data_IF_273496113580
#
_entry.id   IF_273496113580
#
_cell.length_a   1.000
_cell.length_b   1.000
_cell.length_c   1.000
_cell.angle_alpha   90.00
_cell.angle_beta   90.00
_cell.angle_gamma   90.00
#
_symmetry.space_group_name_H-M   'P 1'
#
loop_
_entity.id
_entity.type
_entity.pdbx_description
1 polymer ?
#
# COMPACT_ATOMS: atom_id res chain seq x y z
N UNK A 1 -69.20 14.70 40.02
CA UNK A 1 -68.33 14.72 38.52
C UNK A 1 -66.74 15.63 39.23
N UNK A 2 -66.16 15.24 39.76
CA UNK A 2 -64.66 15.89 39.64
C UNK A 2 -64.01 15.41 38.52
N UNK A 3 -63.40 16.21 37.87
CA UNK A 3 -62.25 16.00 36.85
C UNK A 3 -61.02 16.77 36.63
N UNK A 4 -60.13 15.19 37.20
CA UNK A 4 -58.79 15.62 37.75
C UNK A 4 -58.19 16.11 36.33
N UNK A 5 -57.38 17.44 35.85
CA UNK A 5 -56.93 17.36 34.91
C UNK A 5 -55.13 17.34 35.15
N UNK A 6 -54.94 16.12 34.49
CA UNK A 6 -53.26 15.87 35.00
C UNK A 6 -52.42 16.57 33.65
N UNK A 7 -52.16 17.09 34.31
CA UNK A 7 -50.61 18.12 33.43
C UNK A 7 -49.62 16.78 33.40
N UNK A 8 -49.61 16.58 31.84
CA UNK A 8 -48.05 15.57 31.62
C UNK A 8 -47.40 16.50 31.28
N UNK A 9 -46.03 16.45 31.80
CA UNK A 9 -45.19 17.04 31.55
C UNK A 9 -44.24 16.46 30.48
N UNK A 10 -43.98 16.59 29.50
CA UNK A 10 -43.19 16.05 28.17
C UNK A 10 -41.73 16.35 28.23
N UNK A 11 -41.22 15.85 28.98
CA UNK A 11 -39.42 15.92 29.25
C UNK A 11 -39.31 15.77 28.05
N UNK A 12 -38.71 16.36 27.24
CA UNK A 12 -38.07 16.22 26.38
C UNK A 12 -35.92 15.91 26.84
N UNK A 13 -36.06 14.81 26.94
CA UNK A 13 -34.58 14.27 26.81
C UNK A 13 -33.71 14.66 25.59
N UNK A 14 -32.96 15.88 25.73
CA UNK A 14 -32.19 16.08 24.48
C UNK A 14 -30.75 15.38 24.84
N UNK A 15 -30.57 14.35 24.01
CA UNK A 15 -29.37 13.25 24.03
C UNK A 15 -28.65 14.26 23.31
N UNK A 16 -27.39 15.09 23.64
CA UNK A 16 -26.19 15.68 23.26
C UNK A 16 -25.75 14.21 22.39
N UNK A 17 -25.17 14.56 21.54
CA UNK A 17 -24.46 13.30 20.63
C UNK A 17 -23.10 14.31 20.76
N UNK A 18 -22.47 13.52 21.58
CA UNK A 18 -20.93 14.40 21.65
C UNK A 18 -20.37 13.87 20.22
N UNK A 19 -19.96 14.58 18.83
CA UNK A 19 -19.26 14.04 18.03
C UNK A 19 -17.70 12.87 18.68
N UNK A 20 -17.31 11.96 18.53
CA UNK A 20 -16.15 12.08 18.98
C UNK A 20 -14.97 12.62 18.55
N UNK A 21 -14.03 13.07 18.87
CA UNK A 21 -12.70 13.95 17.63
C UNK A 21 -12.36 12.92 16.93
N UNK A 22 -12.24 13.04 15.66
CA UNK A 22 -11.35 12.57 14.76
C UNK A 22 -9.88 12.51 15.34
N UNK A 23 -9.18 11.41 15.16
CA UNK A 23 -8.40 11.17 15.70
C UNK A 23 -7.40 11.66 14.91
N UNK A 24 -5.94 12.35 15.47
CA UNK A 24 -5.23 12.98 14.47
C UNK A 24 -3.61 13.37 15.25
N UNK A 25 -2.39 13.34 14.10
CA UNK A 25 -1.31 13.24 14.83
C UNK A 25 -0.19 14.02 13.90
N UNK A 26 1.26 13.58 13.69
CA UNK A 26 2.03 14.25 12.88
C UNK A 26 2.57 12.77 12.31
N UNK A 27 3.35 12.71 11.56
CA UNK A 27 3.59 11.15 11.00
C UNK A 27 4.84 11.36 10.38
N UNK A 28 5.73 10.15 9.45
CA UNK A 28 6.30 10.53 8.44
C UNK A 28 5.91 9.61 7.22
N UNK A 29 6.44 9.48 5.98
CA UNK A 29 5.78 8.63 4.46
C UNK A 29 6.77 7.27 4.51
N UNK A 30 7.17 6.62 4.09
CA UNK A 30 7.54 5.92 3.14
C UNK A 30 6.94 5.81 1.71
N UNK A 31 7.89 4.43 0.61
CA UNK A 31 6.91 4.61 -0.17
C UNK A 31 7.45 2.66 -0.31
N UNK A 32 6.23 2.71 -1.09
CA UNK A 32 6.00 0.49 -1.66
C UNK A 32 5.24 0.27 -2.62
N UNK A 33 5.46 -0.79 -3.18
CA UNK A 33 4.75 -1.66 -3.70
C UNK A 33 5.73 -3.39 -4.47
N UNK A 34 5.15 -4.19 -3.24
CA UNK A 34 5.74 -5.03 -2.87
C UNK A 34 4.64 -6.36 -4.03
N UNK A 35 3.45 -5.88 -4.59
CA UNK A 35 2.42 -6.74 -5.27
C UNK A 35 1.64 -8.06 -3.85
N UNK A 36 2.18 -7.78 -2.88
CA UNK A 36 1.00 -8.80 -1.65
C UNK A 36 0.30 -8.55 -1.84
N UNK A 37 -0.62 -9.74 -1.09
CA UNK A 37 -1.65 -9.39 -1.10
C UNK A 37 -1.59 -8.26 0.35
N UNK A 38 -2.24 -7.60 0.23
CA UNK A 38 -2.85 -6.87 1.72
C UNK A 38 -3.41 -7.29 2.85
N UNK A 39 -2.97 -7.09 4.40
CA UNK A 39 -3.40 -7.72 5.27
C UNK A 39 -4.91 -7.58 5.39
N UNK A 40 -5.06 -6.27 5.19
CA UNK A 40 -6.94 -5.70 5.05
C UNK A 40 -7.47 -6.90 4.40
N UNK A 41 -6.88 -7.56 3.31
CA UNK A 41 -7.52 -8.31 2.57
C UNK A 41 -7.84 -10.13 2.93
N UNK A 42 -7.78 -9.95 4.10
CA UNK A 42 -8.12 -10.69 5.10
C UNK A 42 -9.25 -10.49 5.67
N UNK A 43 -10.23 -11.75 6.06
CA UNK A 43 -11.50 -11.68 6.17
C UNK A 43 -11.56 -11.16 8.23
N UNK A 44 -11.89 -10.08 8.27
CA UNK A 44 -12.04 -9.52 9.83
C UNK A 44 -13.33 -8.82 10.42
N UNK A 45 -13.16 -8.62 11.50
CA UNK A 45 -14.74 -7.64 12.25
C UNK A 45 -14.16 -6.41 11.52
N UNK A 46 -15.41 -5.39 11.75
CA UNK A 46 -15.34 -3.96 12.02
C UNK A 46 -15.37 -3.35 10.37
N UNK A 47 -15.15 -4.29 9.17
CA UNK A 47 -15.07 -3.76 8.21
C UNK A 47 -16.50 -4.59 7.42
N UNK A 48 -16.73 -3.71 6.23
CA UNK A 48 -17.76 -4.38 5.48
C UNK A 48 -17.81 -5.67 4.21
N UNK A 49 -16.18 -5.50 3.77
CA UNK A 49 -15.69 -6.78 3.35
C UNK A 49 -14.20 -6.38 3.19
N UNK A 50 -13.19 -7.51 2.82
CA UNK A 50 -12.18 -7.69 2.97
C UNK A 50 -11.65 -6.45 1.60
N UNK A 51 -10.68 -6.20 1.87
CA UNK A 51 -9.63 -5.60 0.60
C UNK A 51 -9.83 -6.47 -0.18
N UNK A 52 -9.90 -5.68 -1.68
CA UNK A 52 -10.17 -6.46 -3.06
C UNK A 52 -9.07 -6.80 -3.15
N UNK A 53 -8.28 -8.14 -3.59
CA UNK A 53 -7.17 -8.44 -4.36
C UNK A 53 -7.23 -9.21 -5.82
N UNK A 54 -6.53 -9.60 -6.22
CA UNK A 54 -6.53 -9.91 -7.93
C UNK A 54 -5.61 -11.27 -7.87
N UNK A 55 -5.41 -11.60 -8.84
CA UNK A 55 -4.94 -12.49 -9.89
C UNK A 55 -4.06 -12.21 -10.25
N UNK A 56 -2.90 -13.04 -10.83
CA UNK A 56 -1.04 -12.44 -11.64
C UNK A 56 -1.31 -11.80 -12.60
N UNK A 57 -2.88 -11.98 -13.25
CA UNK A 57 -3.49 -11.22 -14.53
C UNK A 57 -4.33 -9.83 -13.92
N UNK A 58 -3.78 -9.32 -12.97
CA UNK A 58 -4.82 -8.36 -12.69
C UNK A 58 -5.96 -8.38 -12.77
N UNK A 59 -6.85 -9.32 -12.45
CA UNK A 59 -8.31 -9.60 -12.31
C UNK A 59 -9.06 -10.02 -10.99
N UNK A 60 -9.89 -9.00 -10.78
CA UNK A 60 -10.78 -9.44 -9.66
C UNK A 60 -10.75 -10.48 -8.78
N UNK A 61 -10.34 -10.98 -7.42
CA UNK A 61 -10.55 -12.28 -7.00
C UNK A 61 -11.92 -12.01 -6.33
N UNK A 62 -12.90 -13.25 -6.10
CA UNK A 62 -13.95 -13.11 -5.58
C UNK A 62 -13.47 -13.89 -4.06
N UNK A 63 -12.56 -14.58 -4.07
CA UNK A 63 -12.13 -15.64 -3.13
C UNK A 63 -11.04 -15.25 -2.22
N UNK A 64 -11.93 -14.12 -1.12
CA UNK A 64 -10.73 -13.25 0.22
C UNK A 64 -10.00 -14.65 0.48
N UNK A 65 -9.82 -15.89 0.73
CA UNK A 65 -9.21 -16.98 1.43
C UNK A 65 -7.75 -17.48 0.76
N UNK A 66 -7.86 -16.80 -0.67
CA UNK A 66 -6.83 -16.65 -1.71
C UNK A 66 -5.12 -16.63 -0.86
N UNK A 67 -4.33 -17.63 -0.78
CA UNK A 67 -3.03 -17.23 -0.58
C UNK A 67 -2.38 -16.31 -1.09
N UNK A 68 -1.68 -15.17 -0.28
CA UNK A 68 -0.65 -14.47 -1.27
C UNK A 68 0.52 -14.63 -2.11
N UNK A 69 0.33 -14.13 -2.99
CA UNK A 69 1.88 -14.26 -4.11
C UNK A 69 3.21 -14.28 -3.24
N UNK A 70 2.93 -14.11 -2.37
CA UNK A 70 4.19 -13.86 -1.03
C UNK A 70 4.98 -14.79 -0.50
N UNK A 71 3.85 -15.31 -0.67
CA UNK A 71 3.57 -16.94 0.27
C UNK A 71 3.38 -17.89 -0.27
N UNK A 72 3.21 -18.04 -1.89
CA UNK A 72 3.09 -18.92 -2.74
C UNK A 72 1.83 -19.08 -3.23
N UNK A 73 1.14 -18.10 -3.03
CA UNK A 73 -0.63 -18.34 -3.78
C UNK A 73 -0.40 -17.43 -5.09
N UNK A 74 -2.00 -16.85 -5.31
CA UNK A 74 -2.18 -16.80 -6.61
C UNK A 74 -2.66 -14.94 -5.92
N UNK A 75 -3.36 -14.46 -5.08
CA UNK A 75 -3.99 -13.16 -4.85
C UNK A 75 -2.39 -12.18 -4.75
N UNK A 76 -2.79 -10.90 -5.58
CA UNK A 76 -1.95 -9.98 -5.32
C UNK A 76 -2.54 -8.49 -4.84
N UNK A 77 -2.00 -7.14 -4.92
CA UNK A 77 -2.27 -6.19 -4.50
C UNK A 77 -3.53 -5.71 -6.28
N UNK A 78 -4.38 -5.54 -6.33
CA UNK A 78 -5.01 -4.91 -7.63
C UNK A 78 -4.00 -3.71 -8.00
N UNK A 79 -3.73 -3.39 -9.66
CA UNK A 79 -3.19 -2.36 -9.75
C UNK A 79 -4.25 -0.87 -10.03
N UNK A 80 -5.29 -0.97 -9.62
CA UNK A 80 -6.11 -0.14 -9.44
C UNK A 80 -6.22 0.80 -7.80
N UNK A 81 -5.52 -0.21 -7.13
CA UNK A 81 -5.10 -0.03 -5.63
C UNK A 81 -3.71 0.88 -6.03
N UNK A 82 -3.38 1.66 -7.33
CA UNK A 82 -2.65 2.80 -7.18
C UNK A 82 -3.17 4.50 -6.80
N UNK A 83 -2.10 5.14 -6.53
CA UNK A 83 -2.88 6.49 -6.26
C UNK A 83 -2.67 7.37 -7.33
N UNK A 84 -3.43 8.20 -7.42
CA UNK A 84 -3.58 9.31 -8.34
C UNK A 84 -4.29 10.68 -8.10
N UNK A 85 -3.56 11.90 -8.56
CA UNK A 85 -4.25 13.16 -8.60
C UNK A 85 -5.43 13.81 -8.79
N UNK A 86 -6.42 14.30 -7.59
CA UNK A 86 -8.01 15.04 -7.89
C UNK A 86 -7.55 16.16 -8.84
N UNK A 87 -6.42 16.71 -8.17
CA UNK A 87 -6.09 18.06 -8.87
C UNK A 87 -4.36 18.22 -8.22
N UNK A 88 -3.98 19.44 -8.63
CA UNK A 88 -2.57 20.17 -8.03
C UNK A 88 -2.42 19.93 -6.96
N UNK A 89 -3.23 19.82 -5.55
CA UNK A 89 -3.19 19.98 -4.51
C UNK A 89 -3.73 18.77 -3.64
N UNK A 90 -4.85 17.68 -3.94
CA UNK A 90 -5.26 16.87 -3.39
C UNK A 90 -4.89 15.87 -4.34
N UNK A 91 -4.56 14.51 -3.79
CA UNK A 91 -4.10 13.24 -4.14
C UNK A 91 -5.42 12.43 -3.58
N UNK A 92 -5.94 10.83 -4.22
CA UNK A 92 -5.91 9.48 -3.29
C UNK A 92 -4.94 8.69 -3.47
N UNK A 93 -4.85 7.42 -2.78
CA UNK A 93 -4.03 6.18 -2.70
C UNK A 93 -4.15 5.64 -1.68
N UNK A 94 -3.64 4.87 -1.49
CA UNK A 94 -3.63 3.57 -0.33
C UNK A 94 -2.43 3.30 0.27
N UNK A 95 -2.24 2.77 1.78
CA UNK A 95 -1.18 2.81 2.31
C UNK A 95 -1.35 1.77 3.44
N UNK A 96 0.31 1.22 3.72
CA UNK A 96 0.26 0.77 5.00
C UNK A 96 0.59 1.59 6.29
N UNK A 97 -0.34 1.15 6.74
CA UNK A 97 -0.01 2.14 8.01
C UNK A 97 0.33 1.52 9.42
N UNK A 98 1.01 2.66 10.50
CA UNK A 98 1.12 2.18 11.75
C UNK A 98 0.48 2.91 12.40
N UNK A 99 0.08 3.95 12.02
CA UNK A 99 -0.60 4.78 12.98
C UNK A 99 -1.74 4.64 13.93
N UNK A 100 -1.77 4.78 14.90
CA UNK A 100 -2.86 4.99 16.11
C UNK A 100 -3.87 3.67 16.40
N UNK A 101 -3.05 2.52 16.14
CA UNK A 101 -4.18 1.83 15.97
C UNK A 101 -5.33 1.50 14.66
N UNK A 102 -4.13 1.00 13.54
CA UNK A 102 -4.53 1.21 12.63
C UNK A 102 -6.15 0.06 12.16
N UNK A 103 -7.00 0.85 12.39
CA UNK A 103 -8.66 0.04 11.83
C UNK A 103 -8.30 -0.13 10.02
N UNK A 104 -8.34 -1.26 9.97
CA UNK A 104 -8.52 -1.47 8.23
C UNK A 104 -9.21 -0.55 7.49
N UNK A 105 -8.66 -0.59 6.17
CA UNK A 105 -9.89 0.44 5.60
C UNK A 105 -10.72 1.41 6.04
N UNK A 106 -9.89 2.29 7.09
CA UNK A 106 -10.08 3.65 7.31
C UNK A 106 -9.25 4.39 6.91
N UNK A 107 -9.88 5.63 6.83
CA UNK A 107 -9.36 6.46 5.51
C UNK A 107 -8.43 7.74 6.52
N UNK A 108 -7.30 8.42 5.80
CA UNK A 108 -6.38 9.54 6.81
C UNK A 108 -6.12 10.79 5.13
N UNK A 109 -6.57 11.51 5.82
CA UNK A 109 -5.70 12.95 5.44
C UNK A 109 -4.38 13.02 5.81
N UNK A 110 -3.86 13.32 4.88
CA UNK A 110 -2.61 13.83 4.87
C UNK A 110 -2.14 15.12 4.67
N UNK A 111 -1.70 15.70 5.43
CA UNK A 111 -1.13 17.43 5.14
C UNK A 111 0.22 17.07 5.31
N UNK A 112 1.09 17.13 3.60
CA UNK A 112 2.38 17.02 3.86
C UNK A 112 2.84 18.16 4.45
N UNK A 113 3.85 18.19 5.27
CA UNK A 113 4.56 19.15 5.62
C UNK A 113 6.20 19.82 5.78
N UNK A 114 6.23 18.65 5.06
CA UNK A 114 8.20 18.97 4.40
C UNK A 114 7.74 18.79 2.50
N UNK A 115 9.42 18.65 1.85
CA UNK A 115 9.58 18.83 0.95
C UNK A 115 8.74 20.15 -0.16
N UNK A 116 9.15 20.06 -1.42
CA UNK A 116 8.14 20.73 -2.22
C UNK A 116 6.91 19.82 -2.32
N UNK A 117 5.69 19.29 -1.55
CA UNK A 117 4.61 18.67 -1.12
C UNK A 117 3.96 19.71 -0.17
N UNK A 118 5.12 20.72 0.62
CA UNK A 118 4.23 21.09 1.86
C UNK A 118 2.96 21.71 1.43
N UNK A 119 2.04 21.65 2.16
CA UNK A 119 0.88 22.66 2.33
C UNK A 119 -0.54 21.62 1.18
N UNK A 120 0.25 20.33 0.29
CA UNK A 120 -0.66 19.56 -0.58
C UNK A 120 -1.59 18.41 0.39
N UNK A 121 -2.38 18.22 0.28
CA UNK A 121 -3.13 17.20 0.72
C UNK A 121 -3.37 15.43 0.02
N UNK A 122 -3.59 14.15 0.76
CA UNK A 122 -3.65 13.13 0.10
C UNK A 122 -4.30 12.45 1.52
N UNK A 123 -5.48 11.49 0.74
CA UNK A 123 -6.39 10.99 1.25
C UNK A 123 -5.63 9.40 0.68
N UNK A 124 -5.07 8.65 1.82
CA UNK A 124 -5.46 7.49 1.81
C UNK A 124 -6.11 6.66 2.99
N UNK A 125 -6.40 5.37 1.93
CA UNK A 125 -7.17 4.50 2.51
C UNK A 125 -6.23 3.16 3.45
N UNK A 126 -6.03 3.12 4.22
CA UNK A 126 -5.39 1.95 5.02
C UNK A 126 -5.50 0.05 4.50
N UNK A 127 -4.87 -0.13 3.66
CA UNK A 127 -4.86 -1.48 2.84
C UNK A 127 -4.42 -2.52 3.57
N UNK A 128 -2.92 -2.45 4.52
CA UNK A 128 -1.77 -3.13 4.91
C UNK A 128 -2.07 -2.38 6.19
N UNK A 129 -1.39 -3.43 7.39
CA UNK A 129 -0.40 -2.95 8.74
C UNK A 129 1.01 -2.92 8.29
N UNK A 130 1.75 -2.14 8.75
CA UNK A 130 3.03 -2.08 8.78
C UNK A 130 3.77 -2.39 10.21
N UNK A 131 4.08 -3.34 10.07
CA UNK A 131 4.76 -4.08 12.08
C UNK A 131 5.89 -3.44 12.61
N UNK A 132 6.68 -2.39 11.89
CA UNK A 132 8.13 -2.28 12.49
C UNK A 132 8.18 -0.71 12.85
N UNK A 133 7.92 0.04 13.50
CA UNK A 133 8.43 1.31 13.87
C UNK A 133 7.44 2.22 14.75
N UNK A 134 8.35 2.36 15.83
CA UNK A 134 7.91 3.41 16.95
C UNK A 134 6.93 4.59 16.72
N UNK A 135 6.69 5.24 15.90
CA UNK A 135 6.56 6.31 15.19
C UNK A 135 5.17 6.19 13.99
N UNK A 136 4.03 6.47 13.94
CA UNK A 136 3.07 6.51 13.42
C UNK A 136 3.69 6.93 11.55
N UNK A 137 3.86 6.23 10.85
CA UNK A 137 4.20 5.96 9.22
C UNK A 137 3.01 5.54 8.57
N UNK A 138 3.27 6.21 7.68
CA UNK A 138 2.19 6.17 6.20
C UNK A 138 3.32 5.64 5.30
N UNK A 139 3.14 3.80 4.75
CA UNK A 139 3.70 3.68 3.63
C UNK A 139 2.71 3.63 2.67
N UNK A 140 3.48 4.44 1.61
CA UNK A 140 2.22 4.92 0.41
C UNK A 140 2.62 3.94 -0.72
N UNK A 141 1.44 2.88 -1.12
CA UNK A 141 1.36 2.39 -1.81
C UNK A 141 1.49 2.96 -3.52
N UNK A 142 2.39 2.93 -4.03
CA UNK A 142 3.22 3.52 -4.76
C UNK A 142 3.88 2.68 -5.92
N UNK A 143 3.07 1.69 -6.99
CA UNK A 143 4.48 1.30 -8.23
C UNK A 143 5.75 1.66 -8.51
N UNK A 144 6.17 1.38 -7.75
CA UNK A 144 8.28 1.26 -8.07
C UNK A 144 8.53 2.43 -6.81
N UNK A 145 7.47 2.11 -5.89
CA UNK A 145 8.38 2.21 -4.59
C UNK A 145 9.12 1.86 -3.98
N UNK A 146 9.85 0.64 -4.40
CA UNK A 146 10.10 -0.52 -3.77
C UNK A 146 9.34 -1.86 -3.22
N UNK A 147 10.00 -2.99 -3.15
CA UNK A 147 9.39 -4.33 -3.44
C UNK A 147 9.25 -4.18 -1.38
N UNK A 148 10.40 -3.27 -0.60
CA UNK A 148 10.55 -3.97 0.52
C UNK A 148 11.04 -5.19 1.28
N UNK A 149 10.18 -5.92 2.22
CA UNK A 149 10.97 -7.01 2.88
C UNK A 149 10.61 -8.18 2.01
N UNK A 150 9.36 -7.84 1.26
CA UNK A 150 8.56 -8.94 0.69
C UNK A 150 8.89 -8.47 -0.86
N UNK A 151 8.66 -9.69 -1.78
CA UNK A 151 8.71 -9.24 -3.46
C UNK A 151 7.90 -10.44 -3.71
N UNK A 152 6.78 -9.90 -3.77
CA UNK A 152 5.68 -11.11 -4.79
C UNK A 152 5.74 -10.28 -6.59
N UNK A 153 6.39 -9.02 -6.58
CA UNK A 153 6.62 -8.46 -8.05
C UNK A 153 7.08 -9.18 -9.17
N UNK A 154 8.20 -10.07 -8.59
CA UNK A 154 8.99 -10.56 -8.94
C UNK A 154 8.72 -11.60 -10.16
N UNK A 155 7.51 -12.61 -8.94
CA UNK A 155 7.00 -13.44 -9.32
C UNK A 155 5.11 -13.33 -10.25
N UNK A 156 4.88 -12.01 -10.08
CA UNK A 156 3.32 -11.20 -10.71
C UNK A 156 3.95 -11.01 -12.08
N UNK A 157 4.87 -9.74 -11.75
CA UNK A 157 4.95 -8.70 -13.66
C UNK A 157 6.34 -8.89 -13.99
N UNK A 158 6.80 -10.10 -13.04
CA UNK A 158 7.95 -10.55 -13.47
C UNK A 158 9.12 -9.06 -13.59
N UNK A 159 9.08 -8.21 -12.37
CA UNK A 159 10.05 -7.73 -11.60
C UNK A 159 11.06 -7.84 -11.82
N UNK A 160 12.26 -6.76 -12.19
CA UNK A 160 13.40 -6.87 -11.92
C UNK A 160 13.81 -5.21 -11.54
N UNK A 161 15.15 -5.58 -10.79
CA UNK A 161 15.72 -4.56 -9.84
C UNK A 161 16.60 -3.52 -11.51
N UNK A 162 16.57 -4.29 -12.61
CA UNK A 162 17.28 -3.30 -14.01
C UNK A 162 16.12 -2.09 -14.15
N UNK A 163 14.78 -2.41 -13.41
CA UNK A 163 13.64 -1.56 -14.10
C UNK A 163 13.12 -0.86 -12.88
N UNK A 164 12.60 -1.76 -11.81
CA UNK A 164 12.13 -1.54 -10.94
C UNK A 164 12.77 -0.95 -9.68
N UNK A 165 14.37 -0.89 -9.94
CA UNK A 165 14.78 -0.19 -9.47
C UNK A 165 15.55 -0.76 -8.32
N UNK A 166 15.91 -0.09 -6.81
CA UNK A 166 16.69 -0.56 -5.48
C UNK A 166 15.23 -1.04 -5.16
N UNK A 167 15.58 -2.61 -4.17
CA UNK A 167 14.47 -2.85 -3.02
C UNK A 167 13.79 -2.10 -2.18
N UNK A 168 14.82 -1.44 -1.70
CA UNK A 168 13.83 -0.15 -0.35
C UNK A 168 13.91 1.20 -1.56
N UNK A 169 12.92 2.26 -1.98
CA UNK A 169 13.23 3.37 -2.35
C UNK A 169 12.60 3.02 -3.89
N UNK A 170 12.50 2.09 -4.82
CA UNK A 170 12.63 1.56 -6.53
C UNK A 170 13.20 2.76 -7.09
N UNK A 171 13.16 2.85 -8.26
CA UNK A 171 13.88 3.70 -9.09
C UNK A 171 13.95 4.79 -8.94
N UNK A 172 15.27 5.33 -9.27
CA UNK A 172 16.17 6.86 -8.99
C UNK A 172 15.54 7.81 -10.04
N UNK A 173 14.95 7.32 -11.05
CA UNK A 173 14.49 7.93 -11.99
C UNK A 173 12.71 7.84 -12.74
N UNK A 174 12.96 8.52 -13.58
CA UNK A 174 11.17 8.12 -14.58
C UNK A 174 11.74 6.64 -14.51
N UNK A 175 11.26 5.67 -14.72
CA UNK A 175 11.41 4.39 -15.60
C UNK A 175 10.00 3.64 -16.23
N UNK A 176 8.59 4.50 -15.52
CA UNK A 176 7.40 3.87 -15.44
C UNK A 176 6.93 3.38 -16.53
N UNK A 177 7.09 4.15 -17.73
CA UNK A 177 7.13 3.38 -19.85
C UNK A 177 7.61 1.76 -19.58
N UNK A 178 8.66 1.47 -18.80
CA UNK A 178 9.09 -0.08 -18.89
C UNK A 178 8.52 -0.78 -17.73
N UNK A 179 7.22 -0.54 -17.20
CA UNK A 179 6.05 -1.15 -15.98
C UNK A 179 5.13 -1.39 -16.85
N UNK A 180 4.94 -2.95 -16.51
CA UNK A 180 3.04 -3.68 -16.71
C UNK A 180 2.17 -2.02 -16.55
N UNK A 181 1.41 -2.21 -17.78
CA UNK A 181 0.77 -0.96 -18.57
C UNK A 181 0.00 -0.38 -17.57
N UNK A 182 -1.14 -1.53 -16.42
CA UNK A 182 -1.96 -0.75 -15.25
C UNK A 182 -1.18 -0.19 -14.34
N UNK A 183 -0.02 -0.55 -13.86
CA UNK A 183 1.00 -0.02 -13.03
C UNK A 183 1.66 1.64 -13.36
N UNK A 184 2.13 2.05 -14.96
CA UNK A 184 2.35 3.07 -15.04
C UNK A 184 1.78 4.09 -14.56
N UNK A 185 0.70 4.12 -14.33
CA UNK A 185 -0.25 6.03 -13.64
C UNK A 185 0.04 5.67 -12.20
N UNK A 186 0.34 5.04 -11.92
CA UNK A 186 0.66 5.09 -10.05
C UNK A 186 2.52 5.39 -10.10
N UNK A 187 3.01 4.74 -10.95
CA UNK A 187 4.30 4.60 -11.07
C UNK A 187 4.72 6.04 -11.20
N UNK A 188 4.43 7.01 -12.81
CA UNK A 188 4.05 8.50 -12.98
C UNK A 188 3.51 9.40 -12.05
N UNK A 189 2.56 9.32 -10.67
CA UNK A 189 2.53 9.54 -10.14
C UNK A 189 3.17 10.33 -8.97
N UNK A 190 4.36 9.02 -8.91
CA UNK A 190 5.53 9.45 -8.13
C UNK A 190 6.46 10.47 -8.40
N UNK A 191 6.47 10.98 -9.94
CA UNK A 191 7.13 11.85 -10.34
C UNK A 191 6.64 12.61 -10.59
N UNK A 192 5.02 12.79 -10.96
CA UNK A 192 4.74 13.60 -11.95
C UNK A 192 3.85 14.92 -10.30
N UNK A 193 3.26 14.25 -9.46
CA UNK A 193 2.06 14.48 -8.42
C UNK A 193 2.94 15.11 -7.42
N UNK A 194 4.00 13.76 -6.76
CA UNK A 194 4.70 13.76 -5.56
C UNK A 194 5.93 14.62 -5.91
N UNK A 195 6.85 14.45 -6.98
CA UNK A 195 7.83 15.49 -7.96
C UNK A 195 9.05 14.21 -7.26
N UNK A 196 9.19 13.46 -7.02
CA UNK A 196 9.73 12.55 -6.57
C UNK A 196 10.39 12.29 -5.22
N UNK A 197 9.61 13.34 -4.28
CA UNK A 197 9.67 13.47 -3.14
C UNK A 197 9.98 12.66 -1.88
N UNK A 198 11.02 12.14 -1.27
CA UNK A 198 11.69 11.22 -0.46
C UNK A 198 11.30 11.30 0.73
N UNK A 199 10.15 10.59 1.30
CA UNK A 199 9.53 10.37 2.54
C UNK A 199 9.37 11.77 3.52
N UNK A 200 8.31 12.13 2.81
CA UNK A 200 7.99 13.50 3.39
C UNK A 200 7.36 13.60 4.70
N UNK A 201 7.58 14.20 5.65
CA UNK A 201 6.56 14.02 6.87
C UNK A 201 5.42 14.88 6.70
N UNK A 202 4.19 14.45 7.61
CA UNK A 202 3.27 14.76 7.27
C UNK A 202 2.13 14.79 8.79
N UNK A 203 1.14 16.11 8.83
CA UNK A 203 0.48 15.94 9.45
C UNK A 203 -0.78 15.01 9.51
N UNK A 204 -1.52 14.80 10.16
CA UNK A 204 -2.82 13.27 9.42
C UNK A 204 -4.23 13.38 10.44
N UNK A 205 -4.93 13.37 9.73
CA UNK A 205 -6.50 12.90 10.53
C UNK A 205 -7.48 12.20 9.93
N UNK A 206 -7.98 11.41 10.74
CA UNK A 206 -8.69 10.30 10.65
C UNK A 206 -9.74 11.01 9.30
N UNK A 207 -10.20 10.60 8.57
CA UNK A 207 -11.58 11.17 7.71
C UNK A 207 -12.25 9.97 7.27
N UNK A 208 -13.90 10.25 6.77
CA UNK A 208 -14.82 9.48 6.27
C UNK A 208 -14.17 8.94 4.76
N UNK A 209 -14.02 8.18 4.41
CA UNK A 209 -13.63 7.47 3.05
C UNK A 209 -13.88 7.66 2.18
N UNK A 210 -13.53 8.76 0.65
CA UNK A 210 -14.39 9.49 -0.38
C UNK A 210 -14.67 7.73 -1.04
N UNK A 211 -15.64 7.77 -1.62
CA UNK A 211 -16.16 6.85 -2.67
C UNK A 211 -15.00 6.44 -3.50
N UNK A 212 -14.64 6.60 -4.50
CA UNK A 212 -13.68 6.44 -5.25
C UNK A 212 -12.78 5.12 -5.09
N UNK A 213 -12.16 5.54 -3.41
CA UNK A 213 -11.68 4.79 -2.68
C UNK A 213 -11.78 3.47 -2.43
N UNK A 214 -13.00 3.57 -1.90
CA UNK A 214 -13.63 2.67 -1.50
C UNK A 214 -14.39 1.37 -2.69
N UNK A 215 -14.58 2.34 -3.82
CA UNK A 215 -15.31 1.61 -4.91
C UNK A 215 -13.85 0.82 -5.97
N UNK A 216 -12.80 0.91 -5.48
CA UNK A 216 -11.40 0.28 -5.56
C UNK A 216 -11.24 -0.53 -5.00
N UNK A 217 -10.83 -0.62 -3.43
CA UNK A 217 -10.95 -1.64 -3.00
C UNK A 217 -11.90 -2.64 -2.07
N UNK A 218 -13.06 -1.77 -2.25
CA UNK A 218 -14.19 -2.63 -1.81
C UNK A 218 -14.58 -3.09 -0.56
N UNK A 219 -13.94 -2.26 0.38
CA UNK A 219 -13.79 -2.37 1.74
C UNK A 219 -13.78 -0.57 2.54
N UNK A 220 -14.71 -0.77 3.40
CA UNK A 220 -15.17 0.58 4.54
C UNK A 220 -15.54 -0.07 5.94
N UNK A 221 -14.62 0.79 6.89
CA UNK A 221 -15.19 0.07 8.28
C UNK A 221 -17.17 0.13 8.35
N UNK A 222 -17.33 -0.35 9.10
CA UNK A 222 -18.59 -0.85 9.40
C UNK A 222 -19.57 0.05 10.14
N UNK A 223 -20.63 0.58 9.83
CA UNK A 223 -21.68 1.64 10.30
C UNK A 223 -20.66 3.18 9.81
N UNK A 224 -20.22 3.24 8.54
CA UNK A 224 -19.39 4.40 8.02
C UNK A 224 -20.25 4.65 6.68
N UNK A 225 -21.35 5.24 6.74
CA UNK A 225 -21.93 5.95 5.62
C UNK A 225 -20.52 6.53 4.55
N UNK A 226 -20.60 5.32 3.28
CA UNK A 226 -19.85 6.46 2.24
C UNK A 226 -20.34 7.50 1.53
N UNK A 227 -22.28 7.29 1.43
CA UNK A 227 -22.82 7.95 0.47
C UNK A 227 -22.79 9.51 1.40
N UNK A 228 -22.35 9.89 2.08
CA UNK A 228 -22.35 11.35 2.80
C UNK A 228 -20.69 11.86 3.21
N UNK A 229 -20.03 10.63 2.29
CA UNK A 229 -18.81 11.31 2.01
C UNK A 229 -18.72 12.76 1.15
N UNK A 230 -18.05 13.92 1.70
CA UNK A 230 -17.68 14.96 1.35
C UNK A 230 -17.06 14.29 -0.64
N UNK A 231 -18.13 14.78 -1.53
CA UNK A 231 -17.59 14.27 -3.05
C UNK A 231 -16.11 15.10 -3.24
N UNK A 232 -15.22 14.57 -3.88
CA UNK A 232 -14.04 15.05 -4.28
C UNK A 232 -14.26 16.73 -4.90
N UNK A 233 -13.61 17.31 -4.28
CA UNK A 233 -13.95 18.54 -5.10
C UNK A 233 -13.62 18.57 -6.69
N UNK A 234 -14.76 18.49 -7.30
CA UNK A 234 -14.90 18.26 -8.42
C UNK A 234 -14.71 18.97 -9.49
N UNK A 235 -13.15 18.13 -10.17
CA UNK A 235 -12.14 18.85 -10.96
C UNK A 235 -13.06 19.44 -12.03
N UNK A 236 -12.88 21.30 -11.89
CA UNK A 236 -12.85 21.47 -12.85
C UNK A 236 -12.25 21.58 -14.08
N UNK A 237 -12.74 21.21 -14.73
CA UNK A 237 -12.58 20.79 -16.47
C UNK A 237 -12.84 22.18 -16.78
N UNK A 238 -11.29 23.14 -16.46
CA UNK A 238 -10.97 24.35 -17.14
C UNK A 238 -11.25 23.78 -18.65
N UNK A 239 -12.23 24.60 -19.42
CA UNK A 239 -12.57 24.39 -21.13
C UNK A 239 -11.31 24.60 -21.37
N UNK A 240 -10.78 23.65 -22.67
CA UNK A 240 -9.92 24.15 -23.39
C UNK A 240 -9.55 25.09 -23.69
N UNK A 241 -7.99 25.77 -23.60
CA UNK A 241 -7.55 27.14 -23.55
C UNK A 241 -7.16 26.89 -25.06
N UNK A 242 -7.56 27.58 -25.46
CA UNK A 242 -7.38 27.48 -27.27
C UNK A 242 -5.64 27.31 -27.34
N UNK A 243 -5.18 27.07 -27.96
CA UNK A 243 -3.91 26.74 -28.11
C UNK A 243 -3.79 28.18 -28.95
N UNK A 244 -2.74 28.96 -29.13
CA UNK A 244 -2.77 29.93 -30.41
C UNK A 244 -2.32 29.35 -31.65
N UNK A 245 -3.34 29.56 -32.35
CA UNK A 245 -3.00 29.01 -33.96
C UNK A 245 -1.03 29.70 -34.62
N UNK A 246 -0.97 28.72 -34.51
CA UNK A 246 0.65 28.74 -35.35
C UNK A 246 0.53 29.59 -36.27
N UNK A 247 0.58 31.03 -36.79
CA UNK A 247 0.78 31.68 -37.89
C UNK A 247 1.78 31.01 -38.21
N UNK A 248 1.84 30.24 -39.43
CA UNK A 248 3.11 30.18 -40.86
C UNK A 248 3.34 31.17 -41.29
N UNK A 249 4.83 31.54 -40.47
CA UNK A 249 5.37 32.54 -41.11
C UNK A 249 6.36 31.99 -42.21
N UNK A 250 6.41 32.24 -43.57
CA UNK A 250 6.96 31.12 -44.00
C UNK A 250 8.68 31.81 -44.12
N UNK A 251 9.74 30.59 -44.46
CA UNK A 251 11.08 31.02 -43.92
C UNK A 251 11.49 31.83 -45.57
N UNK A 252 12.34 33.12 -45.58
CA UNK A 252 12.90 33.32 -46.75
C UNK A 252 13.89 32.77 -47.27
N UNK A 253 14.16 32.49 -48.71
CA UNK A 253 14.98 31.86 -49.18
C UNK A 253 16.37 32.15 -48.64
N UNK A 254 17.58 31.32 -49.46
CA UNK A 254 18.66 31.29 -49.09
C UNK A 254 19.82 31.76 -49.94
N UNK A 255 20.07 33.09 -49.67
CA UNK A 255 21.23 33.97 -50.61
C UNK A 255 22.56 32.82 -50.79
N UNK A 256 22.59 32.70 -51.88
CA UNK A 256 23.97 32.42 -52.09
C UNK A 256 25.16 33.16 -51.37
N UNK A 257 25.99 32.73 -50.96
CA UNK A 257 27.24 33.27 -50.84
C UNK A 257 28.44 32.17 -50.99
N UNK A 258 29.51 32.46 -52.13
CA UNK A 258 30.60 31.63 -52.59
C UNK A 258 31.64 31.65 -51.52
N UNK A 259 32.72 30.31 -51.77
CA UNK A 259 33.33 29.62 -50.36
C UNK A 259 34.63 30.42 -51.13
N UNK A 260 35.62 30.17 -50.00
CA UNK A 260 37.58 30.04 -50.25
C UNK A 260 37.67 28.92 -49.11
N UNK A 261 38.16 27.57 -49.51
CA UNK A 261 39.84 27.90 -49.58
C UNK A 261 40.42 26.46 -48.79
N UNK A 262 40.65 25.65 -49.29
CA UNK A 262 41.45 24.34 -48.08
C UNK A 262 42.91 24.89 -47.48
N UNK A 263 43.36 24.22 -46.35
CA UNK A 263 44.06 23.41 -45.83
C UNK A 263 45.26 24.87 -45.37
N UNK A 264 46.46 24.25 -44.19
CA UNK A 264 46.68 23.22 -43.86
C UNK A 264 47.18 22.85 -42.66
N UNK A 265 47.09 21.81 -42.76
CA UNK A 265 47.79 20.88 -40.98
C UNK A 265 49.57 21.19 -41.27
N UNK A 266 49.89 21.11 -39.39
CA UNK A 266 51.05 20.99 -38.99
C UNK A 266 50.75 20.22 -37.54
N UNK A 267 51.42 18.54 -38.03
CA UNK A 267 52.65 18.25 -37.79
C UNK A 267 53.80 18.30 -36.85
N UNK A 268 53.99 17.53 -35.69
CA UNK A 268 54.97 17.32 -34.86
C UNK A 268 55.61 15.77 -35.11
N UNK A 269 56.47 15.39 -35.52
CA UNK A 269 57.13 14.27 -35.67
C UNK A 269 58.31 14.43 -33.98
N UNK A 270 58.07 12.79 -33.53
CA UNK A 270 58.96 12.19 -34.56
C UNK A 270 59.46 10.23 -34.25
N UNK A 271 60.05 9.79 -35.21
CA UNK A 271 60.54 8.03 -34.45
C UNK A 271 61.83 7.95 -35.45
N UNK A 272 62.30 7.28 -35.03
CA UNK A 272 62.14 5.50 -35.46
C UNK A 272 63.20 5.04 -34.50
N UNK A 273 62.79 3.39 -34.57
CA UNK A 273 63.73 1.98 -34.82
C UNK A 273 62.95 0.90 -34.11
N UNK A 274 61.64 0.03 -35.59
CA UNK A 274 62.94 -1.50 -36.09
C UNK A 274 63.77 -2.42 -34.88
N UNK A 275 63.44 -3.42 -35.05
CA UNK A 275 63.02 -4.49 -36.03
C UNK A 275 62.49 -5.91 -35.93
N UNK A 276 61.33 -6.61 -36.22
CA UNK A 276 61.11 -8.12 -35.62
C UNK A 276 62.06 -9.16 -36.56
N UNK A 277 61.95 -10.60 -36.63
CA UNK A 277 60.76 -11.44 -36.25
C UNK A 277 61.41 -12.84 -35.85
N UNK A 278 60.08 -13.63 -35.19
CA UNK A 278 59.62 -15.11 -35.36
C UNK A 278 60.52 -15.92 -34.57
N UNK A 279 59.94 -16.50 -34.19
CA UNK A 279 59.99 -18.05 -34.12
C UNK A 279 59.01 -19.14 -33.03
N UNK A 280 58.06 -19.61 -33.51
CA UNK A 280 57.58 -21.51 -33.26
C UNK A 280 58.46 -22.03 -31.95
N UNK A 281 57.13 -22.74 -31.48
CA UNK A 281 56.87 -24.18 -30.78
C UNK A 281 57.11 -25.02 -29.58
N UNK A 282 56.01 -25.30 -28.56
CA UNK A 282 55.26 -26.04 -27.90
C UNK A 282 56.38 -26.78 -26.11
N UNK A 283 55.43 -27.31 -25.70
CA UNK A 283 54.80 -27.71 -24.41
C UNK A 283 55.26 -28.08 -23.16
N UNK A 284 54.47 -27.30 -22.07
CA UNK A 284 54.77 -27.72 -21.07
C UNK A 284 53.32 -28.25 -20.06
N UNK A 285 53.04 -29.43 -20.18
CA UNK A 285 52.07 -29.96 -19.23
C UNK A 285 52.59 -30.12 -17.83
N UNK A 286 51.51 -29.40 -16.83
CA UNK A 286 51.26 -29.59 -15.57
C UNK A 286 49.79 -29.82 -15.54
N UNK A 287 50.05 -30.89 -14.41
CA UNK A 287 48.38 -31.51 -14.26
C UNK A 287 47.48 -30.22 -13.22
N UNK A 288 46.58 -31.42 -13.52
CA UNK A 288 44.68 -30.61 -12.80
C UNK A 288 45.21 -31.39 -11.46
N UNK A 289 44.75 -30.20 -10.48
CA UNK A 289 44.23 -30.54 -9.23
C UNK A 289 42.85 -29.77 -9.32
N UNK A 290 41.76 -30.38 -8.38
CA UNK A 290 40.37 -29.69 -8.75
C UNK A 290 40.48 -28.78 -7.44
N UNK A 291 39.66 -27.61 -7.23
CA UNK A 291 39.34 -26.48 -6.36
C UNK A 291 38.53 -27.10 -5.30
N UNK A 292 38.88 -27.47 -4.02
CA UNK A 292 38.12 -27.70 -2.67
C UNK A 292 36.73 -26.80 -2.79
N UNK A 293 35.33 -28.12 -1.96
CA UNK A 293 34.55 -27.52 -1.80
C UNK A 293 34.62 -26.69 -0.20
N UNK A 294 34.14 -25.50 -0.22
CA UNK A 294 33.79 -24.91 0.80
C UNK A 294 33.03 -25.04 2.04
N UNK A 295 33.70 -26.11 3.06
CA UNK A 295 32.57 -26.18 4.09
C UNK A 295 32.48 -25.54 4.74
N UNK A 296 31.05 -25.67 5.16
CA UNK A 296 30.20 -24.78 6.44
C UNK A 296 30.98 -23.89 7.85
N UNK A 297 30.90 -22.68 7.59
CA UNK A 297 31.22 -21.87 8.48
C UNK A 297 30.66 -21.78 9.86
N UNK A 298 31.03 -22.76 11.30
CA UNK A 298 29.95 -23.00 12.25
C UNK A 298 30.36 -21.31 12.69
N UNK A 299 29.20 -20.88 12.95
CA UNK A 299 28.54 -19.82 13.67
C UNK A 299 29.20 -19.77 15.13
N UNK A 300 29.68 -18.74 15.63
CA UNK A 300 30.40 -18.65 16.44
C UNK A 300 29.21 -18.51 18.26
N UNK A 301 28.87 -19.40 19.60
CA UNK A 301 27.73 -19.05 20.02
C UNK A 301 27.76 -17.75 20.27
N UNK A 302 26.45 -17.15 20.40
CA UNK A 302 25.38 -15.83 21.25
C UNK A 302 25.70 -16.27 22.81
N UNK A 303 26.41 -15.04 23.57
CA UNK A 303 25.94 -14.87 24.62
C UNK A 303 24.74 -14.89 25.08
N UNK A 304 24.17 -15.72 26.32
CA UNK A 304 22.86 -15.97 26.68
C UNK A 304 22.48 -14.30 26.99
N UNK A 305 21.49 -13.97 26.54
CA UNK A 305 20.87 -12.74 27.02
C UNK A 305 20.08 -13.67 28.85
N UNK A 306 19.97 -13.05 29.81
CA UNK A 306 19.58 -13.26 31.12
C UNK A 306 17.80 -12.66 30.82
N UNK A 307 17.13 -13.83 31.20
CA UNK A 307 15.51 -13.70 31.21
C UNK A 307 15.24 -12.49 32.18
N UNK A 308 13.77 -11.23 31.92
CA UNK A 308 14.04 -10.77 32.71
C UNK A 308 12.90 -11.57 33.74
N UNK A 309 12.95 -11.25 35.09
CA UNK A 309 12.30 -11.48 36.51
C UNK A 309 11.14 -11.31 36.42
N UNK A 310 9.90 -12.25 36.73
CA UNK A 310 8.63 -11.74 37.14
C UNK A 310 8.44 -11.05 38.47
N UNK A 311 7.94 -9.80 38.70
CA UNK A 311 8.06 -9.62 39.85
C UNK A 311 6.66 -10.41 40.54
N UNK A 312 7.16 -10.84 41.65
CA UNK A 312 6.66 -11.83 42.85
C UNK A 312 5.19 -11.08 43.22
N UNK A 313 4.14 -12.16 42.77
CA UNK A 313 2.99 -12.02 43.36
C UNK A 313 2.97 -13.10 44.95
N UNK A 314 2.77 -11.45 45.72
CA UNK A 314 2.40 -11.86 47.05
C UNK A 314 1.03 -12.27 47.25
N UNK A 315 -0.24 -13.52 47.87
CA UNK A 315 -0.95 -13.89 48.37
C UNK A 315 -1.63 -13.51 49.07
N UNK A 316 -2.46 -12.70 49.28
CA UNK A 316 -3.42 -11.86 50.24
C UNK A 316 -4.15 -12.96 50.54
N UNK A 317 -4.47 -13.59 51.56
CA UNK A 317 -5.17 -14.49 52.31
C UNK A 317 -6.71 -13.39 53.03
N UNK A 318 -8.15 -14.54 53.02
CA UNK A 318 -9.37 -14.53 53.46
C UNK A 318 -9.72 -13.56 52.12
N UNK A 319 -11.27 -13.83 52.17
CA UNK A 319 -12.16 -14.48 53.01
C UNK A 319 -13.24 -15.83 51.99
N UNK A 320 -13.61 -16.88 52.74
CA UNK A 320 -14.46 -17.25 52.04
C UNK A 320 -15.72 -16.82 51.57
N UNK A 321 -16.65 -17.17 50.43
CA UNK A 321 -17.86 -16.94 50.52
C UNK A 321 -18.27 -18.56 49.26
N UNK A 322 -19.41 -18.94 49.56
CA UNK A 322 -20.09 -20.04 49.22
C UNK A 322 -20.63 -19.59 47.95
N UNK A 323 -20.24 -20.55 46.43
CA UNK A 323 -20.63 -20.20 46.01
C UNK A 323 -21.97 -21.86 45.05
N UNK A 324 -23.14 -21.56 45.54
CA UNK A 324 -23.92 -22.74 45.28
C UNK A 324 -24.36 -22.87 43.84
N UNK A 325 -24.29 -23.96 43.33
CA UNK A 325 -24.49 -24.30 42.11
C UNK A 325 -25.96 -24.37 41.60
N UNK A 326 -26.62 -22.91 41.10
CA UNK A 326 -27.92 -23.28 40.55
C UNK A 326 -28.34 -23.85 39.49
N UNK A 327 -28.83 -25.10 38.92
CA UNK A 327 -29.01 -25.71 38.10
C UNK A 327 -30.32 -25.87 37.10
N UNK A 328 -30.38 -24.78 36.49
CA UNK A 328 -31.94 -24.42 35.84
C UNK A 328 -32.78 -25.33 35.13
N UNK A 329 -33.63 -25.60 35.60
CA UNK A 329 -34.43 -26.87 35.29
C UNK A 329 -36.11 -25.36 34.54
N UNK A 330 -36.40 -25.65 33.50
CA UNK A 330 -37.50 -25.52 32.48
C UNK A 330 -38.90 -25.87 33.82
N UNK A 331 -39.57 -24.77 33.77
CA UNK A 331 -41.41 -25.44 34.06
C UNK A 331 -42.14 -26.22 32.74
N UNK A 332 -42.98 -27.46 34.01
CA UNK A 332 -43.84 -27.71 33.41
C UNK A 332 -45.03 -26.92 33.31
N UNK A 333 -45.73 -27.26 32.18
CA UNK A 333 -47.19 -26.69 31.73
C UNK A 333 -47.81 -26.28 30.80
N UNK A 334 -47.88 -27.19 29.73
CA UNK A 334 -49.16 -27.31 28.43
C UNK A 334 -49.19 -28.16 27.77
N UNK A 335 -50.00 -29.16 28.30
CA UNK A 335 -50.86 -29.80 27.90
C UNK A 335 -51.15 -30.27 26.07
N UNK A 336 -51.30 -31.87 25.51
CA UNK A 336 -51.67 -31.95 24.37
C UNK A 336 -51.78 -31.56 23.50
N UNK A 337 -51.60 -31.44 22.23
CA UNK A 337 -52.63 -32.24 21.01
C UNK A 337 -51.66 -33.65 20.13
N UNK A 338 -52.11 -34.63 20.34
CA UNK A 338 -52.06 -36.32 19.96
C UNK A 338 -53.08 -36.27 18.27
N UNK A 339 -52.77 -35.84 17.20
CA UNK A 339 -53.16 -36.95 16.45
C UNK A 339 -52.16 -36.78 15.30
N UNK A 340 -51.41 -38.53 14.83
CA UNK A 340 -51.62 -39.23 14.15
C UNK A 340 -51.65 -38.42 12.37
N UNK A 341 -50.97 -38.83 11.63
CA UNK A 341 -50.08 -40.43 11.31
C UNK A 341 -49.46 -40.10 10.44
N UNK A 342 -48.55 -41.18 9.64
CA UNK A 342 -48.28 -42.08 8.29
C UNK A 342 -46.91 -41.40 7.74
N UNK A 343 -46.42 -42.46 8.38
CA UNK A 343 -44.93 -42.92 7.25
C UNK A 343 -45.47 -42.59 5.80
N UNK A 344 -44.47 -42.27 4.87
CA UNK A 344 -44.41 -43.59 3.66
C UNK A 344 -43.31 -42.46 2.60
N UNK A 345 -41.91 -42.83 2.72
CA UNK A 345 -41.17 -43.77 1.73
C UNK A 345 -41.65 -43.47 0.49
N UNK A 346 -40.44 -42.87 -0.35
CA UNK A 346 -40.50 -42.61 -1.95
C UNK A 346 -39.53 -41.86 -2.35
N UNK A 347 -38.64 -42.53 -2.95
CA UNK A 347 -37.29 -42.29 -4.17
C UNK A 347 -37.86 -42.10 -5.62
N UNK A 348 -37.31 -41.19 -5.77
CA UNK A 348 -37.55 -41.22 -7.18
C UNK A 348 -36.22 -39.75 -7.72
#
# INVERSE_FOLDING_TARGET
>A
MAYLTTLAFLVLLSTSVTPAAAQSGSGTTTRYWDCCKPSCAWSMSGITSPVKTCDISDNPLADATAQSGCAGGTAYMCSDQSPWAINDDLAYGFAAVSAGDPNCCSCYQLTFTSTVLSGKKMIVQATNTGDDVGSTQFDLAMPGGGFGQFDGCSTEWKATSAVWGAQYGGPSSNTCSSFPTALQPGCDFRWDWMQGADNPTVDWEVVTCPAELVAKSGCSVTGYDSANAPPAPASSLAAPVPSPKASASSPPAPVASKPPAESPVEKSTASPKAVAPATTFSPVVVHTSPPAVPTKASLPPQPAKAAPSHPHWVPHESSDEEKEHTEWTPPKDMELAKEEGKQDACDA
#
